data_IF_103206251479
#
_entry.id   IF_103206251479
#
_cell.length_a   1.000
_cell.length_b   1.000
_cell.length_c   1.000
_cell.angle_alpha   90.00
_cell.angle_beta   90.00
_cell.angle_gamma   90.00
#
_symmetry.space_group_name_H-M   'P 1'
#
loop_
_entity.id
_entity.type
_entity.pdbx_description
1 polymer ?
#
# COMPACT_ATOMS: atom_id res chain seq x y z
N UNK A 1 -8.36 15.71 4.13
CA UNK A 1 -8.19 15.40 2.48
C UNK A 1 -7.79 13.63 1.92
N UNK A 2 -6.31 13.53 2.66
CA UNK A 2 -5.47 12.71 3.08
C UNK A 2 -6.32 11.14 2.75
N UNK A 3 -7.13 10.91 3.86
CA UNK A 3 -7.85 9.74 4.51
C UNK A 3 -8.75 9.49 3.59
N UNK A 4 -10.01 10.35 2.82
CA UNK A 4 -10.89 9.87 1.65
C UNK A 4 -10.27 9.68 0.38
N UNK A 5 -8.99 10.21 -0.36
CA UNK A 5 -8.00 9.79 -1.51
C UNK A 5 -7.38 8.35 -0.72
N UNK A 6 -7.24 7.71 0.38
CA UNK A 6 -6.96 6.77 0.79
C UNK A 6 -7.95 5.91 0.47
N UNK A 7 -9.10 6.00 1.20
CA UNK A 7 -10.07 5.12 0.95
C UNK A 7 -10.69 4.87 -0.63
N UNK A 8 -10.65 6.09 -1.41
CA UNK A 8 -11.11 5.52 -2.53
C UNK A 8 -10.28 5.14 -3.74
N UNK A 9 -8.50 5.09 -3.17
CA UNK A 9 -7.71 3.76 -3.72
C UNK A 9 -7.88 3.05 -3.24
N UNK A 10 -7.67 2.24 -1.89
CA UNK A 10 -8.20 1.22 -1.65
C UNK A 10 -9.40 -0.06 -1.68
N UNK A 11 -10.35 0.92 -1.66
CA UNK A 11 -11.50 0.35 -2.12
C UNK A 11 -11.68 0.22 -3.71
N UNK A 12 -10.91 0.90 -4.32
CA UNK A 12 -10.87 0.53 -6.00
C UNK A 12 -9.73 -0.88 -6.07
N UNK A 13 -8.45 -0.63 -5.46
CA UNK A 13 -7.52 -1.43 -5.42
C UNK A 13 -8.36 -3.06 -5.05
N UNK A 14 -8.30 -2.98 -3.74
CA UNK A 14 -8.93 -4.17 -3.14
C UNK A 14 -10.36 -4.84 -3.89
N UNK A 15 -11.14 -4.52 -5.00
CA UNK A 15 -11.40 -4.85 -5.81
C UNK A 15 -11.58 -5.59 -6.82
N UNK A 16 -10.03 -5.58 -6.82
CA UNK A 16 -9.70 -6.47 -8.44
C UNK A 16 -10.01 -7.72 -7.88
N UNK A 17 -10.34 -8.84 -8.87
CA UNK A 17 -10.04 -9.90 -8.66
C UNK A 17 -8.87 -10.96 -9.19
N UNK A 18 -8.46 -11.65 -8.53
CA UNK A 18 -7.32 -12.07 -8.55
C UNK A 18 -6.60 -11.34 -8.04
N UNK A 19 -6.05 -10.41 -7.09
CA UNK A 19 -5.66 -9.57 -6.59
C UNK A 19 -4.73 -9.83 -5.31
N UNK A 20 -3.17 -10.41 -5.70
CA UNK A 20 -2.38 -10.93 -4.37
C UNK A 20 -0.89 -9.93 -4.00
N UNK A 21 -0.26 -10.36 -2.86
CA UNK A 21 0.65 -9.85 -2.14
C UNK A 21 1.68 -10.98 -3.19
N UNK A 22 2.57 -10.38 -4.03
CA UNK A 22 3.54 -10.83 -4.78
C UNK A 22 4.97 -10.83 -3.76
N UNK A 23 5.52 -9.74 -3.18
CA UNK A 23 5.91 -9.43 -2.23
C UNK A 23 5.72 -8.57 -1.38
N UNK A 24 5.62 -8.69 0.50
CA UNK A 24 5.69 -8.38 1.60
C UNK A 24 6.27 -6.73 1.67
N UNK A 25 5.78 -5.90 1.95
CA UNK A 25 7.00 -4.92 2.30
C UNK A 25 8.11 -5.01 3.49
N UNK A 26 8.81 -3.95 2.82
CA UNK A 26 9.96 -3.78 4.11
C UNK A 26 9.29 -2.71 4.60
N UNK A 27 9.02 -2.44 6.57
CA UNK A 27 8.76 -1.66 6.80
C UNK A 27 10.23 -0.73 7.89
N UNK A 28 10.83 0.12 7.52
CA UNK A 28 11.34 1.07 7.92
C UNK A 28 10.94 2.88 8.75
N UNK A 29 11.31 2.74 9.57
CA UNK A 29 11.56 3.64 10.13
C UNK A 29 11.39 5.20 9.41
N UNK A 30 11.41 6.49 9.96
CA UNK A 30 11.69 7.60 8.41
C UNK A 30 11.65 8.85 9.58
N UNK A 31 12.97 9.42 9.80
CA UNK A 31 12.93 10.50 10.61
C UNK A 31 12.71 11.71 10.07
N UNK A 32 12.22 11.47 8.84
CA UNK A 32 11.85 12.88 7.46
C UNK A 32 10.92 12.79 7.97
N UNK A 33 10.05 12.14 7.64
CA UNK A 33 8.25 12.05 7.67
C UNK A 33 7.95 11.98 8.83
N UNK A 34 8.92 11.67 10.25
CA UNK A 34 8.64 11.06 11.56
C UNK A 34 7.96 9.98 11.88
N UNK A 35 7.78 8.59 10.81
CA UNK A 35 6.54 7.95 10.46
C UNK A 35 7.50 6.74 9.97
N UNK A 36 6.47 5.87 10.08
CA UNK A 36 6.88 4.15 9.22
C UNK A 36 6.59 4.35 7.96
N UNK A 37 7.74 4.31 6.99
CA UNK A 37 7.41 3.82 5.74
C UNK A 37 7.40 2.55 5.15
N UNK A 38 6.76 1.91 3.87
CA UNK A 38 6.41 0.59 3.30
C UNK A 38 8.11 0.73 2.09
N UNK A 39 8.54 -0.11 1.55
CA UNK A 39 9.36 0.06 1.09
C UNK A 39 9.08 -1.42 0.21
N UNK A 40 9.48 -1.14 -1.19
CA UNK A 40 9.64 -2.75 -2.09
C UNK A 40 8.21 -3.64 -2.19
N UNK A 41 7.01 -2.58 -1.69
CA UNK A 41 5.83 -3.62 -1.52
C UNK A 41 5.30 -3.90 -3.09
N UNK A 42 5.01 -5.32 -3.29
CA UNK A 42 4.31 -5.46 -4.66
C UNK A 42 3.13 -6.55 -4.36
N UNK A 43 2.30 -5.62 -5.48
CA UNK A 43 1.10 -6.47 -5.73
C UNK A 43 1.00 -6.82 -6.89
N UNK A 44 0.23 -8.06 -7.28
CA UNK A 44 0.12 -8.53 -9.11
C UNK A 44 -1.60 -8.79 -8.75
N UNK A 45 -1.46 -8.66 -9.77
CA UNK A 45 -2.81 -9.41 -10.32
C UNK A 45 -2.67 -10.61 -11.91
N UNK A 46 -3.65 -11.81 -11.45
CA UNK A 46 -3.51 -12.87 -12.45
C UNK A 46 -4.49 -12.43 -13.69
#
# INVERSE_FOLDING_TARGET
MALQETDVLLQRLLRLDGLRIKRKPELRWSSTASGYELHNFIIEVN
#
